data_IF_419862343816
#
_entry.id   IF_419862343816
#
_cell.length_a   1.000
_cell.length_b   1.000
_cell.length_c   1.000
_cell.angle_alpha   90.00
_cell.angle_beta   90.00
_cell.angle_gamma   90.00
#
_symmetry.space_group_name_H-M   'P 1'
#
loop_
_entity.id
_entity.type
_entity.pdbx_description
1 polymer ?
#
# COMPACT_ATOMS: atom_id res chain seq x y z
N UNK A 1 -33.29 14.46 -6.19
CA UNK A 1 -33.71 13.07 -5.98
C UNK A 1 -33.78 12.46 -7.37
N UNK A 2 -34.39 13.05 -9.16
CA UNK A 2 -34.02 12.59 -10.15
C UNK A 2 -32.88 11.61 -10.08
N UNK A 3 -31.55 12.57 -9.92
CA UNK A 3 -30.45 11.64 -10.38
C UNK A 3 -29.67 11.08 -9.95
N UNK A 4 -30.22 10.74 -8.35
CA UNK A 4 -29.96 9.53 -7.68
C UNK A 4 -31.15 8.07 -7.84
N UNK A 5 -32.19 8.34 -8.22
CA UNK A 5 -32.69 7.55 -8.93
C UNK A 5 -32.30 7.27 -10.40
N UNK A 6 -31.86 8.07 -11.69
CA UNK A 6 -31.62 7.89 -13.00
C UNK A 6 -29.87 6.64 -12.52
N UNK A 7 -28.89 7.42 -11.49
CA UNK A 7 -27.98 6.90 -10.96
C UNK A 7 -28.09 4.98 -10.64
N UNK A 8 -29.15 4.81 -9.52
CA UNK A 8 -29.54 3.47 -9.02
C UNK A 8 -29.97 2.94 -10.30
N UNK A 9 -30.80 3.60 -11.38
CA UNK A 9 -31.41 2.93 -12.65
C UNK A 9 -30.34 2.20 -13.65
N UNK A 10 -29.10 3.39 -13.41
CA UNK A 10 -27.85 2.56 -14.05
C UNK A 10 -27.12 1.71 -13.57
N UNK A 11 -27.24 1.73 -12.71
CA UNK A 11 -25.90 0.61 -11.62
C UNK A 11 -26.66 -0.49 -11.50
N UNK A 12 -28.70 -0.85 -11.44
CA UNK A 12 -28.87 -2.00 -11.97
C UNK A 12 -28.55 -2.69 -13.11
N UNK A 13 -28.82 -1.51 -14.40
CA UNK A 13 -28.67 -2.30 -15.87
C UNK A 13 -27.06 -2.02 -15.85
N UNK A 14 -25.86 -1.89 -15.13
CA UNK A 14 -24.87 -2.71 -15.32
C UNK A 14 -24.79 -4.02 -14.31
N UNK A 15 -25.42 -3.78 -13.42
CA UNK A 15 -25.39 -5.49 -12.47
C UNK A 15 -25.40 -6.54 -13.14
N UNK A 16 -26.67 -6.48 -14.08
CA UNK A 16 -27.63 -7.14 -15.38
C UNK A 16 -26.38 -7.39 -16.26
N UNK A 17 -25.87 -6.39 -16.47
CA UNK A 17 -24.72 -6.80 -17.82
C UNK A 17 -23.63 -7.22 -17.16
N UNK A 18 -23.27 -7.57 -16.25
CA UNK A 18 -22.07 -8.24 -15.64
C UNK A 18 -22.25 -9.31 -14.71
N UNK A 19 -23.22 -9.85 -14.63
CA UNK A 19 -24.14 -11.19 -14.11
C UNK A 19 -24.44 -11.69 -15.13
N UNK A 20 -24.95 -11.12 -16.30
CA UNK A 20 -25.29 -12.01 -17.68
C UNK A 20 -24.03 -12.27 -18.57
N UNK A 21 -22.90 -11.64 -18.45
CA UNK A 21 -21.29 -11.46 -18.99
C UNK A 21 -20.83 -12.66 -18.75
N UNK A 22 -20.72 -13.64 -17.71
CA UNK A 22 -20.35 -14.57 -17.03
C UNK A 22 -18.92 -14.33 -16.35
N UNK A 23 -18.39 -13.49 -16.42
CA UNK A 23 -17.30 -12.48 -15.62
C UNK A 23 -17.53 -13.34 -13.98
N UNK A 24 -16.58 -13.97 -13.74
CA UNK A 24 -16.61 -14.46 -12.94
C UNK A 24 -15.77 -14.00 -12.29
N UNK A 25 -15.38 -13.08 -11.17
CA UNK A 25 -13.96 -12.25 -10.32
C UNK A 25 -14.12 -13.11 -9.16
N UNK A 26 -13.21 -13.90 -8.74
CA UNK A 26 -12.54 -14.64 -7.64
C UNK A 26 -12.85 -13.45 -6.36
N UNK A 27 -12.31 -12.31 -6.94
CA UNK A 27 -11.88 -11.72 -6.38
C UNK A 27 -13.28 -9.71 -5.89
N UNK A 28 -14.41 -10.92 -6.43
CA UNK A 28 -15.54 -9.48 -6.72
C UNK A 28 -15.44 -8.42 -7.65
N UNK A 29 -16.73 -7.47 -7.70
CA UNK A 29 -16.72 -6.37 -8.08
C UNK A 29 -16.93 -5.01 -6.96
N UNK A 30 -16.47 -3.61 -7.73
CA UNK A 30 -16.54 -2.60 -6.96
C UNK A 30 -17.37 -1.89 -8.49
N UNK A 31 -18.25 -0.85 -8.06
CA UNK A 31 -18.92 -0.04 -8.64
C UNK A 31 -19.52 0.99 -8.09
N UNK A 32 -19.10 1.96 -8.70
CA UNK A 32 -19.30 3.55 -8.36
C UNK A 32 -19.76 3.84 -9.63
N UNK A 33 -21.03 4.61 -9.00
CA UNK A 33 -22.23 5.52 -9.98
C UNK A 33 -22.59 6.97 -9.94
N UNK A 34 -21.96 7.94 -10.02
CA UNK A 34 -22.50 9.23 -9.94
C UNK A 34 -22.37 9.86 -11.04
N UNK A 35 -23.20 11.73 -10.42
CA UNK A 35 -22.91 12.14 -11.61
C UNK A 35 -21.85 13.76 -10.88
N UNK A 36 -21.22 13.74 -11.85
CA UNK A 36 -20.01 14.94 -11.26
C UNK A 36 -20.08 15.94 -12.16
N UNK A 37 -20.05 17.43 -11.61
CA UNK A 37 -20.38 18.49 -12.44
C UNK A 37 -18.72 18.82 -13.41
N UNK A 38 -19.07 18.98 -14.52
CA UNK A 38 -17.93 19.31 -15.08
C UNK A 38 -18.00 20.34 -15.50
N UNK A 39 -18.68 21.78 -15.60
CA UNK A 39 -18.73 23.35 -15.71
C UNK A 39 -19.20 23.89 -15.18
N UNK A 40 -19.88 23.84 -13.73
CA UNK A 40 -20.57 24.13 -12.62
C UNK A 40 -21.98 23.37 -12.58
N UNK A 41 -22.93 24.28 -11.52
CA UNK A 41 -24.18 23.62 -11.75
C UNK A 41 -25.06 23.27 -12.45
N UNK A 42 -25.61 22.35 -13.00
CA UNK A 42 -26.46 22.22 -14.37
C UNK A 42 -25.70 21.90 -15.28
N UNK A 43 -24.75 20.77 -15.21
CA UNK A 43 -23.86 20.23 -16.26
C UNK A 43 -23.03 19.16 -15.62
N UNK A 44 -24.12 18.74 -14.98
CA UNK A 44 -23.56 17.07 -14.39
C UNK A 44 -23.51 16.15 -15.47
N UNK A 45 -22.26 15.50 -15.72
CA UNK A 45 -22.29 14.19 -16.53
C UNK A 45 -22.58 13.04 -15.45
N UNK A 46 -23.05 12.01 -15.81
CA UNK A 46 -23.06 10.69 -15.27
C UNK A 46 -21.59 9.93 -15.66
N UNK A 47 -20.72 9.93 -14.67
CA UNK A 47 -19.43 9.00 -14.30
C UNK A 47 -19.61 7.26 -13.85
N UNK A 48 -19.46 6.57 -14.22
CA UNK A 48 -19.60 5.17 -13.97
C UNK A 48 -18.12 4.14 -13.99
N UNK A 49 -17.91 3.50 -12.87
CA UNK A 49 -16.38 3.18 -12.75
C UNK A 49 -17.02 1.44 -12.54
N UNK A 50 -16.18 0.58 -13.02
CA UNK A 50 -16.29 -1.13 -12.63
C UNK A 50 -14.83 -1.31 -12.28
N UNK A 51 -14.68 -1.66 -10.80
CA UNK A 51 -13.51 -2.01 -10.77
C UNK A 51 -13.46 -3.54 -10.32
N UNK A 52 -12.58 -4.05 -10.81
CA UNK A 52 -12.12 -6.39 -10.64
C UNK A 52 -11.27 -5.74 -9.08
N UNK A 53 -11.24 -5.63 -8.18
CA UNK A 53 -10.54 -5.64 -6.79
C UNK A 53 -9.26 -6.82 -7.29
N UNK A 54 -8.01 -6.60 -6.79
CA UNK A 54 -6.91 -7.04 -7.17
C UNK A 54 -6.89 -8.38 -5.55
N UNK A 55 -7.78 -7.65 -4.57
CA UNK A 55 -7.83 -8.79 -3.43
C UNK A 55 -9.36 -9.01 -3.41
N UNK A 56 -10.14 -10.11 -2.73
CA UNK A 56 -11.79 -10.53 -2.42
C UNK A 56 -12.19 -9.36 -1.07
N UNK A 57 -12.86 -8.44 -1.98
CA UNK A 57 -13.50 -7.70 -0.70
C UNK A 57 -14.60 -8.66 -0.22
N UNK A 58 -14.63 -8.60 1.07
CA UNK A 58 -15.25 -9.29 2.07
C UNK A 58 -16.75 -8.65 2.99
N UNK A 59 -17.14 -7.34 2.33
CA UNK A 59 -18.24 -6.84 2.71
C UNK A 59 -19.04 -6.51 1.64
N UNK A 60 -20.19 -6.19 1.58
CA UNK A 60 -21.25 -6.40 0.61
C UNK A 60 -21.77 -4.54 1.40
N UNK A 61 -20.90 -3.52 0.61
CA UNK A 61 -21.42 -2.24 1.18
C UNK A 61 -22.49 -1.79 -0.11
N UNK A 62 -23.45 -0.92 0.37
CA UNK A 62 -23.98 -0.49 -0.62
C UNK A 62 -24.05 1.19 0.32
N UNK A 63 -23.44 2.02 -0.34
CA UNK A 63 -23.00 3.48 0.06
C UNK A 63 -23.50 4.50 -1.07
N UNK A 64 -24.42 5.38 -0.27
CA UNK A 64 -25.11 6.52 -1.29
C UNK A 64 -25.01 8.17 -0.52
N UNK A 65 -24.30 8.90 -0.96
CA UNK A 65 -23.54 9.69 -0.36
C UNK A 65 -22.96 10.61 -1.66
N UNK A 66 -22.34 12.26 -1.07
CA UNK A 66 -22.16 12.92 -1.56
C UNK A 66 -20.82 12.26 -2.49
N UNK A 67 -19.88 11.65 -1.85
CA UNK A 67 -18.39 11.18 -1.99
C UNK A 67 -18.92 9.55 -2.10
N UNK A 68 -17.68 8.86 -3.53
CA UNK A 68 -17.32 7.18 -3.51
C UNK A 68 -16.52 7.25 -2.28
N UNK A 69 -16.92 5.69 -1.50
CA UNK A 69 -16.29 5.16 -0.51
C UNK A 69 -15.04 4.69 -1.14
N UNK A 70 -13.86 5.15 -1.42
CA UNK A 70 -12.60 4.46 -2.09
C UNK A 70 -12.18 4.14 -0.78
N UNK A 71 -12.05 4.05 0.42
CA UNK A 71 -11.30 3.68 1.61
C UNK A 71 -11.01 2.46 1.16
N UNK A 72 -12.16 1.17 1.01
CA UNK A 72 -11.81 0.08 0.84
C UNK A 72 -10.48 -0.79 -0.12
N UNK A 73 -10.71 -0.01 -1.16
CA UNK A 73 -9.94 0.23 -2.30
C UNK A 73 -8.63 0.89 -2.00
N UNK A 74 -8.42 1.83 -1.16
CA UNK A 74 -7.26 2.64 -0.92
C UNK A 74 -6.35 1.46 0.22
N UNK A 75 -7.16 0.73 0.65
CA UNK A 75 -6.68 0.03 1.96
C UNK A 75 -5.77 -1.49 0.92
N UNK A 76 -6.21 -1.76 -0.36
CA UNK A 76 -5.79 -2.71 -0.99
C UNK A 76 -4.55 -2.13 -2.11
N UNK A 77 -4.38 -0.33 -2.37
CA UNK A 77 -3.07 -0.33 -2.40
C UNK A 77 -2.25 0.24 -1.82
N UNK A 78 -2.19 0.01 -0.89
CA UNK A 78 -1.23 0.38 -0.05
C UNK A 78 -0.24 -0.78 0.18
N UNK A 79 1.39 -0.93 -0.12
CA UNK A 79 2.36 -1.91 -0.15
C UNK A 79 2.28 -2.44 0.87
N UNK A 80 1.45 -3.93 1.18
CA UNK A 80 1.42 -4.18 2.54
C UNK A 80 2.54 -4.68 3.43
N UNK A 81 3.29 -3.76 3.66
CA UNK A 81 4.54 -4.28 4.63
C UNK A 81 3.71 -5.21 5.88
N UNK A 82 4.38 -6.23 6.24
CA UNK A 82 3.79 -6.80 7.17
C UNK A 82 4.91 -7.15 8.24
N UNK A 83 4.12 -6.63 9.42
CA UNK A 83 4.73 -6.47 10.71
C UNK A 83 4.32 -7.57 11.80
N UNK A 84 5.14 -8.22 12.33
CA UNK A 84 5.09 -9.16 13.12
C UNK A 84 4.75 -8.78 14.74
N UNK A 85 3.79 -9.48 15.56
CA UNK A 85 2.79 -8.88 16.43
C UNK A 85 3.71 -9.66 17.27
N UNK A 86 4.14 -9.30 18.81
CA UNK A 86 4.45 -10.00 19.84
C UNK A 86 3.90 -9.31 21.47
N UNK A 87 3.01 -10.12 22.32
CA UNK A 87 2.11 -8.88 22.98
C UNK A 87 3.25 -10.08 24.41
N UNK A 88 3.74 -9.69 25.32
CA UNK A 88 4.00 -10.74 26.58
C UNK A 88 4.32 -10.42 27.59
N UNK A 89 3.27 -10.88 28.86
CA UNK A 89 3.83 -10.84 29.75
C UNK A 89 3.88 -11.99 30.47
N UNK A 90 4.06 -12.64 31.85
CA UNK A 90 4.29 -13.64 32.65
C UNK A 90 3.18 -14.91 32.82
N UNK A 91 2.06 -14.02 32.54
CA UNK A 91 1.10 -15.22 32.94
C UNK A 91 0.05 -15.39 31.16
N UNK A 92 0.08 -14.28 30.27
CA UNK A 92 -0.12 -14.61 28.49
C UNK A 92 0.78 -14.26 28.01
N UNK A 93 0.80 -14.33 26.37
CA UNK A 93 1.33 -13.97 24.79
C UNK A 93 -0.10 -14.12 23.97
N UNK A 94 0.35 -13.13 23.10
CA UNK A 94 -0.23 -13.50 21.44
C UNK A 94 0.77 -12.96 20.44
N UNK A 95 0.26 -13.81 19.80
CA UNK A 95 1.45 -13.51 18.62
C UNK A 95 0.43 -13.43 17.35
N UNK A 96 0.75 -12.17 16.30
CA UNK A 96 -0.44 -11.77 15.52
C UNK A 96 0.46 -11.37 14.47
N UNK A 97 0.44 -10.39 13.11
CA UNK A 97 0.63 -10.02 12.12
C UNK A 97 -0.40 -8.44 11.96
N UNK A 98 0.65 -7.77 11.53
CA UNK A 98 -0.51 -6.51 11.04
C UNK A 98 -0.22 -6.43 9.29
N UNK A 99 -0.69 -6.20 8.50
CA UNK A 99 -0.84 -6.27 7.16
C UNK A 99 -1.31 -4.29 6.71
N UNK A 100 -0.97 -3.91 6.27
CA UNK A 100 -1.69 -2.30 6.32
C UNK A 100 -1.94 -1.91 7.37
N UNK A 101 -3.81 -2.24 7.46
CA UNK A 101 -4.19 -2.03 8.93
C UNK A 101 -5.27 -3.07 9.45
N UNK A 102 -4.40 -4.14 8.59
CA UNK A 102 -5.37 -5.82 8.96
C UNK A 102 -4.52 -6.38 10.67
N UNK A 103 -5.12 -6.30 11.08
CA UNK A 103 -4.26 -7.35 12.64
C UNK A 103 -5.03 -8.72 12.66
N UNK A 104 -4.26 -9.35 12.93
CA UNK A 104 -4.79 -11.03 12.51
C UNK A 104 -3.80 -11.45 13.81
N UNK A 105 -4.55 -12.09 14.58
CA UNK A 105 -3.97 -12.81 15.89
C UNK A 105 -3.90 -13.97 15.35
N UNK A 106 -2.81 -14.76 15.47
CA UNK A 106 -2.29 -15.60 14.89
C UNK A 106 -2.38 -16.97 16.03
N UNK A 107 -1.87 -16.55 17.45
CA UNK A 107 -1.31 -17.51 18.56
C UNK A 107 -1.68 -16.43 19.81
N UNK A 108 -2.38 -17.47 20.49
CA UNK A 108 -2.74 -17.18 21.91
C UNK A 108 -2.86 -17.69 23.14
N UNK A 109 -1.12 -17.62 24.14
CA UNK A 109 -0.35 -18.92 25.00
C UNK A 109 -0.63 -18.21 26.28
N UNK A 110 -1.09 -19.03 27.40
CA UNK A 110 -0.87 -18.61 28.86
C UNK A 110 0.04 -19.68 29.32
N UNK A 111 0.53 -18.71 30.58
CA UNK A 111 2.07 -19.87 30.97
C UNK A 111 0.92 -20.96 32.40
N UNK A 112 -0.07 -20.67 32.62
CA UNK A 112 -0.64 -21.58 33.83
C UNK A 112 0.19 -20.96 35.01
N UNK A 113 0.88 -20.07 35.31
CA UNK A 113 1.34 -19.55 36.10
C UNK A 113 0.45 -18.50 36.81
N UNK A 114 0.26 -19.22 38.58
CA UNK A 114 -0.25 -18.75 39.31
C UNK A 114 0.18 -17.43 39.99
N UNK A 115 -1.30 -16.37 40.16
CA UNK A 115 -0.52 -15.30 40.98
C UNK A 115 0.35 -15.51 42.04
N UNK A 116 1.35 -14.65 42.97
CA UNK A 116 1.82 -14.00 44.03
C UNK A 116 1.01 -15.20 45.53
N UNK A 117 1.13 -15.68 45.92
CA UNK A 117 0.80 -16.16 47.03
C UNK A 117 1.78 -15.02 48.46
N UNK A 118 0.86 -14.36 48.70
CA UNK A 118 2.03 -13.75 49.89
C UNK A 118 2.16 -14.73 51.20
N UNK A 119 2.50 -15.85 51.24
CA UNK A 119 2.67 -16.57 52.68
C UNK A 119 4.31 -16.37 52.73
N UNK A 120 4.91 -15.82 53.72
CA UNK A 120 6.29 -15.48 53.95
C UNK A 120 6.96 -17.07 54.67
N UNK A 121 8.10 -17.56 54.55
CA UNK A 121 9.04 -18.35 55.05
C UNK A 121 9.89 -18.59 54.14
N UNK A 122 10.64 -20.03 54.61
CA UNK A 122 11.73 -20.45 53.92
C UNK A 122 11.37 -21.25 52.68
N UNK A 123 10.36 -21.75 52.42
CA UNK A 123 9.33 -21.58 51.00
C UNK A 123 9.40 -21.09 50.06
N UNK A 124 9.53 -19.91 50.23
CA UNK A 124 9.66 -18.38 49.56
C UNK A 124 10.32 -18.46 48.36
N UNK A 125 11.63 -18.71 48.78
CA UNK A 125 12.82 -18.44 47.48
C UNK A 125 13.02 -19.72 46.81
N UNK A 126 12.18 -21.06 47.42
CA UNK A 126 12.02 -22.38 46.56
C UNK A 126 10.90 -22.03 45.57
N UNK A 127 9.62 -21.36 45.76
CA UNK A 127 8.48 -20.83 44.69
C UNK A 127 8.92 -19.85 44.13
N UNK A 128 10.14 -19.31 44.57
CA UNK A 128 10.64 -17.61 43.34
C UNK A 128 11.03 -18.53 42.57
N UNK A 129 11.85 -19.52 42.24
CA UNK A 129 13.10 -20.33 41.36
C UNK A 129 11.83 -21.33 40.26
N UNK A 130 10.78 -21.58 41.07
CA UNK A 130 9.65 -22.52 40.13
C UNK A 130 8.85 -21.57 39.73
N UNK A 131 8.76 -20.41 40.08
CA UNK A 131 8.06 -19.19 39.30
C UNK A 131 8.90 -18.87 38.19
N UNK A 132 10.40 -18.43 38.47
CA UNK A 132 11.38 -17.66 37.33
C UNK A 132 11.70 -19.13 35.98
N UNK A 133 11.28 -20.59 36.42
CA UNK A 133 11.59 -21.25 35.85
C UNK A 133 10.30 -21.76 34.89
N UNK A 134 8.98 -21.39 35.64
CA UNK A 134 8.18 -22.04 34.21
C UNK A 134 8.03 -20.01 33.55
N UNK A 135 8.57 -19.47 34.35
CA UNK A 135 8.10 -18.46 33.20
C UNK A 135 9.20 -18.59 32.34
N UNK A 136 10.56 -18.84 32.04
CA UNK A 136 11.57 -19.46 31.49
C UNK A 136 11.08 -20.25 30.60
N UNK A 137 10.07 -21.33 30.79
CA UNK A 137 9.85 -22.41 30.12
C UNK A 137 8.63 -21.58 29.19
N UNK A 138 7.63 -21.11 29.79
CA UNK A 138 6.78 -19.78 28.88
C UNK A 138 6.97 -19.07 28.00
N UNK A 139 8.11 -18.50 28.11
CA UNK A 139 8.84 -17.58 26.89
C UNK A 139 10.03 -18.57 26.14
N UNK A 140 10.59 -19.92 26.22
CA UNK A 140 11.02 -20.36 25.27
C UNK A 140 9.96 -20.57 24.48
N UNK A 141 8.63 -21.60 24.97
CA UNK A 141 7.41 -22.01 23.93
C UNK A 141 7.44 -20.56 23.21
N UNK A 142 6.77 -19.33 23.95
CA UNK A 142 6.31 -18.21 22.70
C UNK A 142 7.84 -17.95 21.81
N UNK A 143 8.34 -18.15 22.30
CA UNK A 143 9.74 -18.01 21.22
C UNK A 143 9.72 -19.15 19.85
N UNK A 144 9.76 -20.36 20.47
CA UNK A 144 9.17 -21.14 19.34
C UNK A 144 8.02 -21.17 18.46
N UNK A 145 7.05 -20.89 18.86
CA UNK A 145 5.87 -20.39 18.29
C UNK A 145 6.11 -18.87 17.39
N UNK A 146 6.55 -17.85 17.78
CA UNK A 146 7.18 -16.76 17.28
C UNK A 146 8.32 -17.47 16.21
N UNK A 147 9.38 -18.21 16.00
CA UNK A 147 10.19 -18.74 15.40
C UNK A 147 9.72 -19.49 14.02
N UNK A 148 8.64 -20.25 14.59
CA UNK A 148 7.92 -20.93 13.51
C UNK A 148 6.99 -19.93 12.91
N UNK A 149 5.74 -18.74 13.19
CA UNK A 149 4.88 -18.53 12.73
C UNK A 149 5.66 -17.11 11.51
N UNK A 150 6.56 -16.52 12.37
CA UNK A 150 7.38 -15.47 11.41
C UNK A 150 8.56 -16.00 10.56
N UNK A 151 8.96 -17.46 10.58
CA UNK A 151 10.04 -18.18 9.57
C UNK A 151 9.27 -18.53 8.28
N UNK A 152 7.63 -18.19 8.22
CA UNK A 152 7.17 -18.90 7.28
C UNK A 152 6.71 -17.64 6.50
N UNK A 153 6.88 -16.07 7.18
CA UNK A 153 6.35 -15.05 6.12
C UNK A 153 7.73 -14.94 5.80
N UNK A 154 7.29 -14.91 3.85
CA UNK A 154 8.81 -14.40 3.03
C UNK A 154 8.76 -13.03 3.07
N UNK A 155 7.90 -11.98 3.38
CA UNK A 155 8.60 -10.59 3.37
C UNK A 155 7.82 -10.38 5.19
N UNK A 156 8.73 -10.50 5.84
CA UNK A 156 8.29 -9.85 7.52
C UNK A 156 9.46 -8.42 7.65
N UNK A 157 8.91 -7.33 7.43
CA UNK A 157 9.22 -6.20 7.59
C UNK A 157 10.51 -5.61 9.15
N UNK A 158 9.76 -5.92 9.85
CA UNK A 158 9.83 -6.11 11.57
C UNK A 158 8.53 -6.37 12.00
N UNK A 159 9.15 -6.36 13.54
CA UNK A 159 8.65 -6.94 14.85
C UNK A 159 8.26 -6.57 15.82
N UNK A 160 7.33 -5.82 16.31
CA UNK A 160 6.78 -5.45 17.19
C UNK A 160 6.60 -6.49 18.52
N UNK A 161 7.46 -5.73 19.73
CA UNK A 161 7.15 -6.60 20.72
C UNK A 161 7.00 -5.35 21.84
N UNK A 162 5.52 -5.64 22.47
CA UNK A 162 5.28 -5.34 24.07
C UNK A 162 4.49 -6.57 24.85
N UNK A 163 4.70 -5.76 26.10
CA UNK A 163 4.52 -5.97 27.79
C UNK A 163 4.39 -5.47 28.28
N UNK A 164 3.77 -5.44 29.57
CA UNK A 164 4.13 -4.45 31.04
C UNK A 164 5.46 -5.12 31.38
N UNK A 165 6.20 -3.79 32.51
CA UNK A 165 7.37 -4.09 32.57
C UNK A 165 8.68 -4.68 31.97
N UNK A 166 9.07 -5.28 32.60
CA UNK A 166 11.05 -5.69 32.44
C UNK A 166 10.56 -7.16 31.19
N UNK A 167 9.34 -7.72 31.15
CA UNK A 167 8.97 -8.92 30.31
C UNK A 167 9.81 -9.45 29.33
N UNK A 168 9.07 -7.54 28.56
CA UNK A 168 9.85 -8.08 26.75
C UNK A 168 10.95 -7.83 26.67
N UNK A 169 12.10 -7.02 27.48
CA UNK A 169 13.12 -7.00 27.52
C UNK A 169 13.68 -8.44 27.79
N UNK A 170 13.65 -9.34 28.99
CA UNK A 170 14.00 -10.28 29.25
C UNK A 170 13.49 -11.77 27.94
N UNK A 171 12.78 -11.15 27.30
CA UNK A 171 12.09 -12.25 26.12
C UNK A 171 12.94 -12.23 24.85
N UNK A 172 13.27 -10.65 24.61
CA UNK A 172 14.23 -10.48 23.90
C UNK A 172 15.30 -10.71 23.77
N UNK A 173 16.18 -10.43 25.35
CA UNK A 173 17.78 -10.87 25.59
C UNK A 173 17.97 -12.31 25.65
N UNK A 174 16.48 -12.66 26.09
CA UNK A 174 17.21 -14.28 26.58
C UNK A 174 17.34 -14.90 24.89
N UNK A 175 17.87 -16.65 24.67
CA UNK A 175 17.91 -17.33 24.25
C UNK A 175 16.44 -17.90 23.05
N UNK A 176 15.42 -17.32 23.17
CA UNK A 176 14.08 -17.54 22.68
C UNK A 176 13.57 -17.30 21.36
N UNK A 177 14.25 -16.40 20.94
CA UNK A 177 13.93 -16.29 19.68
C UNK A 177 15.54 -16.23 18.28
N UNK A 178 15.53 -16.50 17.18
CA UNK A 178 16.39 -16.62 16.41
C UNK A 178 16.81 -15.52 16.23
N UNK A 179 18.17 -15.34 16.03
CA UNK A 179 18.92 -14.03 15.89
C UNK A 179 18.48 -12.96 14.41
N UNK A 180 18.47 -14.07 13.67
CA UNK A 180 17.25 -13.12 12.19
C UNK A 180 16.03 -12.25 12.78
N UNK A 181 15.73 -13.20 13.65
CA UNK A 181 14.11 -12.06 13.45
C UNK A 181 14.20 -11.13 15.33
N UNK A 182 15.69 -11.86 15.70
CA UNK A 182 15.78 -10.66 16.85
C UNK A 182 16.24 -9.30 16.16
N UNK A 183 16.86 -9.03 14.72
CA UNK A 183 17.55 -8.43 14.39
C UNK A 183 16.59 -7.35 13.52
N UNK A 184 15.28 -8.08 13.24
CA UNK A 184 14.03 -6.93 12.97
C UNK A 184 13.11 -6.63 14.02
N UNK A 185 13.30 -6.87 15.20
CA UNK A 185 12.96 -6.39 16.37
C UNK A 185 13.06 -4.35 15.99
N UNK A 186 11.93 -3.77 15.94
CA UNK A 186 11.62 -2.63 15.73
C UNK A 186 11.63 -2.03 17.19
N UNK A 187 12.61 -1.09 17.53
CA UNK A 187 12.71 -0.01 18.85
C UNK A 187 11.98 1.10 18.80
N UNK A 188 11.94 1.65 20.00
CA UNK A 188 11.74 1.04 21.35
C UNK A 188 10.99 0.21 21.72
N UNK A 189 10.80 -0.98 22.67
CA UNK A 189 9.91 -1.37 22.80
C UNK A 189 8.60 -1.22 23.76
N UNK A 190 7.73 -1.92 23.78
CA UNK A 190 6.45 -0.80 24.00
C UNK A 190 6.17 -0.97 24.92
N UNK A 191 5.83 -0.53 26.16
CA UNK A 191 4.71 -0.93 27.04
C UNK A 191 3.70 -0.89 27.24
N UNK A 192 3.12 -1.92 27.45
CA UNK A 192 1.53 -1.94 27.10
C UNK A 192 0.45 -2.66 28.54
N UNK A 193 -0.76 -2.40 28.25
CA UNK A 193 -1.65 -2.46 29.90
C UNK A 193 -1.66 -4.11 30.14
N UNK A 194 -1.05 -4.87 29.21
CA UNK A 194 -1.52 -5.92 29.76
C UNK A 194 -0.51 -7.50 28.37
N UNK A 195 -0.53 -8.73 28.66
CA UNK A 195 0.13 -9.63 27.90
C UNK A 195 -1.33 -9.85 26.78
N UNK A 196 -1.42 -10.68 26.41
CA UNK A 196 -2.25 -11.61 25.54
C UNK A 196 -2.88 -10.52 23.90
N UNK A 197 -4.43 -10.50 23.84
CA UNK A 197 -4.89 -9.82 22.69
C UNK A 197 -5.51 -8.58 22.84
N UNK A 198 -5.52 -8.46 24.32
CA UNK A 198 -5.78 -6.88 25.13
C UNK A 198 -4.27 -5.99 24.76
N UNK A 199 -3.07 -6.79 24.90
CA UNK A 199 -1.80 -5.92 24.91
C UNK A 199 -1.72 -6.23 23.18
N UNK A 200 -2.18 -6.62 22.68
CA UNK A 200 -1.80 -6.71 21.10
C UNK A 200 -2.61 -5.17 20.60
N UNK A 201 -3.89 -5.07 21.23
CA UNK A 201 -4.44 -3.66 20.82
C UNK A 201 -3.72 -2.72 21.59
N UNK A 202 -3.51 -2.62 22.83
CA UNK A 202 -2.54 -1.65 23.25
C UNK A 202 -1.43 -1.38 22.44
N UNK A 203 -0.73 -2.26 22.21
CA UNK A 203 0.80 -2.42 21.83
C UNK A 203 0.37 -1.42 20.12
N UNK A 204 -0.36 -2.06 19.60
CA UNK A 204 -0.39 -1.24 17.98
C UNK A 204 -1.32 -0.17 18.21
N UNK A 205 -1.75 0.97 19.10
CA UNK A 205 -2.18 2.21 19.70
C UNK A 205 -1.14 2.90 20.06
N UNK A 206 0.18 2.48 20.89
CA UNK A 206 1.21 2.88 20.93
C UNK A 206 2.30 2.78 20.45
N UNK A 207 1.86 2.29 19.18
CA UNK A 207 3.37 1.72 18.33
C UNK A 207 3.28 2.98 17.01
N UNK A 208 2.05 3.56 16.40
CA UNK A 208 1.72 4.39 16.04
C UNK A 208 2.44 5.13 14.55
N UNK A 209 3.07 6.06 15.50
CA UNK A 209 4.86 6.62 15.20
C UNK A 209 5.62 5.78 14.93
N UNK A 210 5.42 4.79 15.85
CA UNK A 210 7.48 3.54 15.04
C UNK A 210 6.75 3.44 14.18
N UNK A 211 5.60 2.74 13.85
CA UNK A 211 5.04 2.04 12.64
C UNK A 211 5.44 3.21 11.47
N UNK A 212 4.65 4.46 11.50
CA UNK A 212 4.80 5.24 10.68
C UNK A 212 6.47 5.75 9.70
N UNK A 213 7.34 6.19 11.39
CA UNK A 213 8.43 6.17 11.14
C UNK A 213 9.17 5.16 10.31
N UNK A 214 8.68 3.46 10.22
CA UNK A 214 9.14 2.72 9.76
C UNK A 214 9.00 2.83 8.29
N UNK A 215 7.82 3.09 8.47
CA UNK A 215 7.58 3.09 6.52
C UNK A 215 8.13 4.39 5.24
N UNK A 216 8.18 5.42 6.56
CA UNK A 216 9.39 6.63 5.95
C UNK A 216 10.24 6.67 5.86
N UNK A 217 11.04 5.86 6.98
CA UNK A 217 12.88 4.92 6.40
C UNK A 217 13.12 4.05 5.46
N UNK A 218 11.95 3.54 4.78
CA UNK A 218 11.97 2.65 3.96
C UNK A 218 11.88 3.45 2.48
N UNK A 219 10.79 4.45 2.14
CA UNK A 219 10.43 5.09 0.86
C UNK A 219 12.21 5.87 0.98
N UNK A 220 12.88 6.41 2.21
CA UNK A 220 14.22 6.90 2.39
C UNK A 220 15.33 6.20 1.34
N UNK A 221 15.54 4.79 2.25
CA UNK A 221 16.39 4.19 1.52
C UNK A 221 16.31 3.74 0.05
N UNK A 222 14.91 3.45 -0.04
CA UNK A 222 14.73 3.47 -1.71
C UNK A 222 15.39 4.72 -2.69
N UNK A 223 15.32 5.97 -1.91
CA UNK A 223 15.59 7.18 -2.81
C UNK A 223 16.20 7.30 -2.65
N UNK A 224 17.58 7.31 -1.41
CA UNK A 224 19.23 7.14 -0.65
C UNK A 224 19.37 6.26 -2.53
N UNK A 225 19.10 5.39 -2.10
CA UNK A 225 19.78 4.17 -3.42
C UNK A 225 19.31 4.95 -4.99
N UNK A 226 18.61 5.21 -5.30
CA UNK A 226 18.20 6.09 -5.97
C UNK A 226 19.54 7.10 -6.68
N UNK A 227 19.92 7.94 -5.15
CA UNK A 227 20.84 8.98 -5.82
C UNK A 227 21.85 8.56 -5.93
N UNK A 228 22.28 7.59 -4.88
CA UNK A 228 23.20 6.90 -4.93
C UNK A 228 24.00 6.64 -6.82
N UNK A 229 22.72 6.01 -6.80
CA UNK A 229 22.46 5.82 -8.83
C UNK A 229 23.01 6.85 -9.43
N UNK A 230 22.27 8.16 -9.27
CA UNK A 230 22.29 8.62 -10.05
C UNK A 230 23.79 9.81 -9.75
N UNK A 231 24.63 9.88 -9.14
CA UNK A 231 25.50 10.22 -8.75
C UNK A 231 26.88 9.64 -9.03
N UNK A 232 26.04 8.04 -9.21
CA UNK A 232 27.67 7.35 -9.61
C UNK A 232 27.32 6.80 -11.13
N UNK A 233 26.64 7.04 -11.92
CA UNK A 233 25.82 7.53 -13.46
C UNK A 233 26.01 6.32 -13.73
N UNK A 234 25.30 4.78 -13.17
CA UNK A 234 25.78 3.67 -13.10
C UNK A 234 24.98 3.34 -14.40
N UNK A 235 24.23 4.31 -14.80
CA UNK A 235 23.38 3.60 -16.05
C UNK A 235 22.06 2.84 -16.29
N UNK A 236 21.97 2.65 -14.59
CA UNK A 236 20.43 2.09 -14.33
C UNK A 236 19.59 2.11 -13.39
N UNK A 237 19.13 3.37 -14.39
CA UNK A 237 18.41 4.49 -13.59
C UNK A 237 17.67 5.13 -14.81
N UNK A 238 16.83 5.34 -14.80
CA UNK A 238 15.87 6.24 -15.48
C UNK A 238 14.72 7.24 -14.73
N UNK A 239 14.69 8.38 -15.62
CA UNK A 239 13.38 9.27 -14.48
C UNK A 239 12.93 10.21 -16.37
N UNK A 240 12.25 10.94 -15.65
CA UNK A 240 11.33 11.53 -16.46
C UNK A 240 10.04 11.40 -17.34
N UNK A 241 9.24 11.37 -17.57
CA UNK A 241 8.04 11.20 -18.49
C UNK A 241 8.02 9.93 -19.42
N UNK A 242 9.00 10.83 -20.63
CA UNK A 242 8.87 10.19 -22.13
C UNK A 242 9.92 8.83 -22.12
N UNK A 243 10.86 8.97 -21.03
CA UNK A 243 12.33 8.33 -21.03
C UNK A 243 11.77 6.82 -20.60
N UNK A 244 10.96 6.94 -19.54
CA UNK A 244 10.39 6.06 -18.22
C UNK A 244 9.30 4.98 -19.11
N UNK A 245 8.22 5.88 -20.01
CA UNK A 245 7.37 5.05 -20.77
C UNK A 245 8.19 4.33 -22.01
N UNK A 246 9.04 5.31 -22.37
CA UNK A 246 9.80 4.13 -23.67
C UNK A 246 10.62 3.00 -22.73
N UNK A 247 11.56 3.34 -21.62
CA UNK A 247 11.74 2.22 -21.08
C UNK A 247 10.51 0.56 -20.03
N UNK A 248 9.28 1.58 -20.14
CA UNK A 248 7.98 0.53 -19.74
C UNK A 248 8.11 -0.48 -20.94
N UNK A 249 7.28 0.19 -21.86
CA UNK A 249 7.21 -0.13 -23.01
C UNK A 249 8.58 -1.47 -23.47
N UNK A 250 9.71 -0.97 -23.51
CA UNK A 250 10.98 -2.33 -23.67
C UNK A 250 10.91 -3.14 -22.26
N UNK A 251 9.95 -3.01 -21.52
CA UNK A 251 10.51 -4.01 -20.38
C UNK A 251 11.75 -4.10 -19.96
N UNK A 252 12.53 -2.97 -19.80
CA UNK A 252 13.53 -2.13 -19.20
C UNK A 252 13.70 -1.71 -17.37
N UNK A 253 12.78 -1.63 -17.20
CA UNK A 253 12.15 -1.05 -15.70
C UNK A 253 11.77 -2.59 -15.03
N UNK A 254 12.45 -2.43 -13.84
CA UNK A 254 12.66 -3.09 -12.39
C UNK A 254 11.45 -2.76 -11.76
N UNK A 255 11.91 -1.90 -11.13
CA UNK A 255 11.15 -0.97 -10.28
C UNK A 255 10.51 0.79 -10.51
N UNK A 256 9.53 0.72 -10.49
CA UNK A 256 8.78 2.39 -11.21
C UNK A 256 8.96 3.01 -9.93
N UNK A 257 8.80 4.37 -9.78
CA UNK A 257 8.88 5.00 -8.25
C UNK A 257 8.25 6.41 -8.91
N UNK A 258 6.88 6.15 -8.33
CA UNK A 258 5.74 7.39 -8.56
C UNK A 258 5.55 8.40 -7.51
N UNK A 259 5.56 9.71 -7.83
CA UNK A 259 5.23 10.24 -6.10
C UNK A 259 3.65 10.42 -6.41
N UNK A 260 3.12 10.48 -5.08
CA UNK A 260 2.15 10.62 -4.86
C UNK A 260 1.01 12.10 -5.14
N UNK A 261 2.11 12.94 -5.53
CA UNK A 261 2.13 14.96 -5.61
C UNK A 261 2.06 14.58 -7.77
N UNK A 262 2.03 13.26 -8.00
CA UNK A 262 1.68 13.36 -9.52
C UNK A 262 0.73 13.84 -10.05
N UNK A 263 0.42 15.19 -10.86
CA UNK A 263 -0.71 15.62 -10.91
C UNK A 263 -0.72 15.59 -12.43
N UNK A 264 -1.10 14.88 -12.98
CA UNK A 264 -0.78 14.95 -14.38
C UNK A 264 -1.63 13.96 -14.96
N UNK A 265 -2.61 14.34 -16.56
CA UNK A 265 -3.41 13.52 -17.34
C UNK A 265 -2.92 13.49 -18.33
N UNK A 266 -2.84 11.93 -19.02
CA UNK A 266 -2.78 11.27 -19.96
C UNK A 266 -3.78 11.59 -21.00
N UNK A 267 -3.90 12.38 -21.80
CA UNK A 267 -4.96 12.92 -23.31
C UNK A 267 -4.29 11.92 -24.62
N UNK A 268 -5.07 10.97 -24.59
CA UNK A 268 -5.03 10.40 -25.64
C UNK A 268 -5.53 11.09 -27.01
N UNK A 269 -5.27 11.14 -28.27
CA UNK A 269 -6.33 11.63 -29.29
C UNK A 269 -5.58 10.62 -30.78
N UNK A 270 -6.90 9.84 -30.96
CA UNK A 270 -6.78 9.25 -32.55
C UNK A 270 -7.05 9.82 -33.63
N UNK A 271 -5.93 9.84 -34.58
CA UNK A 271 -6.35 10.74 -35.78
C UNK A 271 -7.76 9.80 -36.79
N UNK A 272 -8.79 10.43 -37.39
CA UNK A 272 -9.55 10.13 -37.64
C UNK A 272 -8.92 9.74 -39.34
N UNK A 273 -8.06 10.22 -39.85
CA UNK A 273 -7.53 10.41 -41.42
C UNK A 273 -6.66 9.22 -41.70
N UNK A 274 -5.34 9.01 -40.46
CA UNK A 274 -4.47 8.29 -40.58
C UNK A 274 -4.53 7.01 -39.05
N UNK A 275 -5.06 7.09 -38.47
CA UNK A 275 -5.44 6.54 -36.71
C UNK A 275 -4.15 6.41 -35.94
N UNK A 276 -3.37 7.50 -36.51
CA UNK A 276 -2.26 7.65 -35.37
C UNK A 276 -2.87 8.18 -34.29
N UNK A 277 -2.22 7.66 -33.41
CA UNK A 277 -2.31 7.99 -31.74
C UNK A 277 -1.29 9.04 -31.65
N UNK A 278 -2.07 10.01 -30.52
CA UNK A 278 -0.74 11.47 -30.11
C UNK A 278 -1.56 11.10 -28.62
N UNK A 279 -0.14 11.22 -28.03
CA UNK A 279 -0.36 11.16 -26.24
C UNK A 279 0.08 12.58 -25.85
N UNK A 280 -0.53 13.24 -25.13
CA UNK A 280 -0.07 14.45 -24.54
C UNK A 280 -0.19 13.98 -23.00
N UNK A 281 0.74 14.52 -22.02
CA UNK A 281 0.56 14.75 -20.54
C UNK A 281 0.62 16.04 -20.37
N UNK A 282 -0.56 16.41 -19.98
CA UNK A 282 -1.08 17.80 -19.13
C UNK A 282 -1.12 17.55 -17.33
N UNK A 283 -1.25 19.20 -16.87
CA UNK A 283 -1.47 18.90 -15.84
C UNK A 283 -3.15 18.99 -15.76
N UNK A 284 -3.78 18.38 -14.19
CA UNK A 284 -4.93 17.95 -14.02
C UNK A 284 -5.87 19.99 -14.70
N UNK A 285 -4.90 20.95 -14.03
CA UNK A 285 -5.47 21.90 -14.15
C UNK A 285 -5.91 22.50 -15.45
N UNK A 286 -5.09 22.03 -16.34
CA UNK A 286 -5.01 22.37 -17.73
C UNK A 286 -6.02 21.61 -18.56
N UNK A 287 -6.68 20.28 -18.20
CA UNK A 287 -7.00 19.53 -19.05
C UNK A 287 -7.69 19.57 -20.02
N UNK A 288 -8.83 20.57 -19.40
CA UNK A 288 -9.97 20.84 -20.01
C UNK A 288 -9.69 21.89 -21.44
N UNK A 289 -8.99 22.77 -21.18
CA UNK A 289 -8.42 24.37 -21.86
C UNK A 289 -7.73 23.36 -23.48
N UNK A 290 -6.69 22.16 -22.70
CA UNK A 290 -5.97 21.38 -23.97
C UNK A 290 -6.77 20.58 -24.91
N UNK A 291 -7.65 20.02 -24.30
CA UNK A 291 -8.68 19.38 -24.82
C UNK A 291 -9.38 20.38 -25.99
N UNK A 292 -9.74 21.04 -25.63
CA UNK A 292 -10.65 22.11 -26.33
C UNK A 292 -9.40 22.62 -27.07
N UNK A 293 -8.27 23.30 -27.47
CA UNK A 293 -7.12 23.15 -28.18
C UNK A 293 -6.87 22.22 -28.88
N UNK A 294 -6.95 20.94 -28.62
CA UNK A 294 -6.75 19.39 -29.16
C UNK A 294 -7.87 18.59 -30.58
N UNK A 295 -9.16 19.56 -30.03
CA UNK A 295 -10.17 19.64 -31.16
C UNK A 295 -10.17 20.98 -31.92
N UNK A 296 -9.74 21.24 -32.04
CA UNK A 296 -9.72 22.78 -33.19
C UNK A 296 -8.82 22.64 -33.87
N UNK A 297 -7.65 21.69 -33.80
CA UNK A 297 -6.38 21.33 -34.87
C UNK A 297 -6.55 20.06 -35.85
N UNK A 298 -5.38 20.55 -36.55
CA UNK A 298 -5.01 19.68 -37.74
C UNK A 298 -4.06 18.37 -37.23
N UNK A 299 -4.49 17.17 -38.22
CA UNK A 299 -3.61 16.15 -37.85
C UNK A 299 -1.94 16.36 -38.70
N UNK A 300 -0.66 16.73 -37.85
CA UNK A 300 0.31 17.28 -38.44
C UNK A 300 0.89 16.08 -39.75
N UNK A 301 0.41 15.03 -39.88
CA UNK A 301 0.71 13.83 -40.35
C UNK A 301 -0.34 14.05 -41.75
N UNK A 302 -1.75 14.00 -41.94
CA UNK A 302 -2.48 13.31 -42.73
C UNK A 302 -3.35 15.14 -43.06
N UNK A 303 -3.07 16.33 -42.35
CA UNK A 303 -3.57 17.19 -42.40
C UNK A 303 -5.11 17.46 -42.39
N UNK A 304 -5.60 16.35 -41.73
CA UNK A 304 -7.10 16.15 -41.48
C UNK A 304 -7.45 16.80 -40.01
N UNK A 305 -8.68 17.79 -40.05
CA UNK A 305 -8.94 18.33 -38.85
C UNK A 305 -9.68 17.12 -37.58
N UNK A 306 -9.27 17.53 -36.28
CA UNK A 306 -9.74 16.94 -35.16
C UNK A 306 -11.13 16.39 -34.62
N UNK A 307 -12.12 17.35 -35.38
CA UNK A 307 -13.58 18.31 -34.99
C UNK A 307 -13.77 16.69 -34.61
N UNK A 308 -13.96 15.58 -34.85
CA UNK A 308 -14.62 14.19 -34.37
C UNK A 308 -13.88 12.98 -34.01
N UNK A 309 -12.51 13.75 -33.44
CA UNK A 309 -11.58 12.73 -33.16
C UNK A 309 -11.75 12.33 -31.92
N UNK A 310 -11.62 10.89 -31.30
CA UNK A 310 -11.83 10.45 -30.07
C UNK A 310 -10.75 10.81 -29.02
N UNK A 311 -11.08 11.24 -28.05
CA UNK A 311 -10.46 11.82 -26.92
C UNK A 311 -10.37 11.03 -25.92
N UNK A 312 -9.54 10.27 -25.15
CA UNK A 312 -9.24 9.49 -24.73
C UNK A 312 -8.55 10.26 -22.90
N UNK A 313 -8.94 10.12 -21.71
CA UNK A 313 -8.46 11.25 -20.28
C UNK A 313 -8.09 9.92 -19.82
N UNK A 314 -7.00 9.64 -19.04
CA UNK A 314 -6.55 8.88 -18.20
C UNK A 314 -5.41 9.14 -17.20
N UNK A 315 -5.51 9.13 -16.13
CA UNK A 315 -4.41 9.81 -14.66
C UNK A 315 -3.46 9.15 -15.37
N UNK A 316 -2.51 10.16 -15.22
CA UNK A 316 -0.89 8.97 -15.27
C UNK A 316 -0.37 8.59 -14.48
N UNK A 317 -0.52 8.49 -13.03
CA UNK A 317 -0.58 7.12 -12.26
C UNK A 317 -0.85 5.94 -12.82
N UNK A 318 -2.35 5.93 -13.14
CA UNK A 318 -2.98 4.60 -12.97
C UNK A 318 -2.01 4.29 -14.63
N UNK A 319 -1.93 5.05 -15.58
CA UNK A 319 -1.72 5.07 -17.25
C UNK A 319 -0.18 4.17 -16.91
N UNK A 320 0.59 4.54 -16.24
CA UNK A 320 2.08 4.41 -15.41
C UNK A 320 2.09 3.05 -15.15
N UNK A 321 0.95 2.53 -13.83
CA UNK A 321 0.49 1.30 -13.76
C UNK A 321 0.08 0.43 -14.13
N UNK A 322 -0.77 0.68 -15.38
CA UNK A 322 -0.31 -0.45 -16.14
C UNK A 322 0.43 -0.92 -16.84
N UNK A 323 1.12 0.28 -17.61
CA UNK A 323 2.53 -0.29 -18.52
C UNK A 323 3.13 -0.83 -17.64
N UNK A 324 3.57 -0.31 -16.00
CA UNK A 324 4.44 -1.29 -15.13
C UNK A 324 3.87 -2.94 -15.52
N UNK A 325 2.63 -3.04 -15.16
CA UNK A 325 2.15 -4.25 -15.30
C UNK A 325 2.23 -5.16 -16.30
N UNK A 326 2.20 -4.36 -17.55
CA UNK A 326 2.41 -5.40 -18.41
C UNK A 326 3.71 -5.28 -19.03
N UNK A 327 4.34 -4.52 -18.05
CA UNK A 327 5.97 -5.05 -18.64
C UNK A 327 6.89 -6.16 -17.30
N UNK A 328 5.76 -6.21 -16.42
CA UNK A 328 6.40 -6.95 -15.22
C UNK A 328 7.12 -5.81 -13.85
N UNK A 329 7.40 -4.46 -14.63
CA UNK A 329 7.92 -3.82 -13.15
C UNK A 329 6.69 -3.70 -12.13
N UNK A 330 7.70 -3.72 -10.75
CA UNK A 330 7.35 -3.10 -9.48
C UNK A 330 6.66 -1.61 -9.25
N UNK A 331 5.31 -1.44 -8.71
CA UNK A 331 5.16 -0.11 -8.72
C UNK A 331 5.13 0.02 -7.04
N UNK A 332 6.31 1.79 -6.54
CA UNK A 332 6.35 2.11 -5.31
C UNK A 332 5.85 3.31 -5.60
N UNK A 333 4.76 4.17 -5.02
CA UNK A 333 4.30 5.03 -4.69
C UNK A 333 5.38 5.74 -3.35
N UNK A 334 5.61 6.60 -3.91
CA UNK A 334 6.46 7.69 -3.01
C UNK A 334 5.86 8.84 -2.15
N UNK A 335 5.98 9.16 -0.99
CA UNK A 335 4.98 10.33 -0.28
C UNK A 335 5.92 11.78 -0.69
N UNK A 336 4.90 12.27 -0.91
CA UNK A 336 5.64 14.02 -0.56
C UNK A 336 5.63 14.31 0.35
N UNK A 337 4.95 13.87 1.71
CA UNK A 337 5.68 13.81 3.15
C UNK A 337 6.76 14.31 3.62
N UNK A 338 7.69 13.42 3.03
CA UNK A 338 9.06 13.07 3.12
C UNK A 338 10.01 14.15 2.36
N UNK A 339 11.32 14.72 2.98
CA UNK A 339 12.10 15.38 2.46
C UNK A 339 12.41 14.50 0.62
N UNK A 340 12.43 13.37 1.36
CA UNK A 340 13.22 12.85 0.07
C UNK A 340 12.22 12.22 -1.20
N UNK A 341 11.24 12.09 -0.84
CA UNK A 341 9.75 12.09 -1.80
C UNK A 341 9.62 13.58 -2.85
N UNK A 342 9.99 14.47 -2.07
CA UNK A 342 10.07 15.74 -2.29
C UNK A 342 10.80 15.99 -3.58
N UNK A 343 12.20 15.50 -3.31
CA UNK A 343 13.75 15.22 -4.31
C UNK A 343 13.42 15.26 -5.49
N UNK A 344 12.28 13.82 -5.22
CA UNK A 344 11.83 12.95 -6.44
C UNK A 344 10.31 13.62 -7.29
N UNK A 345 10.07 14.75 -6.27
CA UNK A 345 8.52 15.33 -7.32
C UNK A 345 9.49 16.83 -7.45
N UNK A 346 10.08 17.30 -6.95
CA UNK A 346 10.26 18.54 -7.56
C UNK A 346 11.72 18.80 -8.37
N UNK A 347 12.46 17.62 -8.29
CA UNK A 347 13.65 17.59 -8.94
C UNK A 347 13.32 16.78 -10.61
N UNK A 348 12.92 15.87 -10.04
CA UNK A 348 12.81 14.58 -11.15
C UNK A 348 11.39 13.97 -11.70
N UNK A 349 10.53 14.88 -11.26
CA UNK A 349 9.35 15.39 -12.03
C UNK A 349 7.98 14.77 -11.49
N UNK A 350 8.42 13.72 -10.12
CA UNK A 350 7.74 12.97 -9.59
C UNK A 350 7.75 11.46 -10.33
N UNK A 351 8.44 11.21 -11.19
CA UNK A 351 8.81 9.46 -11.86
C UNK A 351 10.21 9.38 -12.21
N UNK A 352 10.59 8.35 -11.71
CA UNK A 352 11.72 7.48 -11.88
C UNK A 352 11.76 5.91 -11.98
N UNK A 353 12.93 5.12 -11.99
CA UNK A 353 12.78 3.85 -11.88
C UNK A 353 14.20 3.31 -11.94
N UNK A 354 13.75 1.91 -11.82
CA UNK A 354 15.16 1.23 -11.34
C UNK A 354 15.12 0.36 -12.80
N UNK A 355 16.24 0.09 -13.67
CA UNK A 355 16.61 -0.80 -14.79
C UNK A 355 16.96 -1.66 -14.31
N UNK A 356 16.46 -2.59 -14.71
CA UNK A 356 17.10 -4.20 -15.29
C UNK A 356 18.63 -4.38 -15.72
N UNK A 357 18.59 -3.48 -16.88
CA UNK A 357 19.74 -3.37 -17.43
C UNK A 357 20.57 -1.82 -18.17
N UNK A 358 21.39 -1.82 -18.49
CA UNK A 358 21.83 -0.75 -19.07
C UNK A 358 20.75 0.09 -20.42
N UNK A 359 20.16 0.79 -20.33
CA UNK A 359 19.00 1.23 -21.43
C UNK A 359 19.89 2.28 -21.95
N UNK A 360 19.58 2.80 -22.96
CA UNK A 360 19.52 4.02 -23.58
C UNK A 360 18.03 4.30 -24.35
N UNK A 361 17.47 5.04 -23.89
CA UNK A 361 16.56 5.51 -24.27
C UNK A 361 16.88 6.06 -25.69
N UNK A 362 16.17 6.11 -27.27
CA UNK A 362 16.31 6.52 -28.36
C UNK A 362 15.96 7.97 -28.09
#
# INVERSE_FOLDING_TARGET
>A
RQMVTDAITSLIARLKIIADSKVQSDTGFILFDGFIPVHGPGSEKEEQYVIIPPEPVRTFIYHCASEFLTGPLEEMLVDKSTIGIISIERNESAIGTLRGKHVQILDVMTSGIHGKHRAGGQSQHRFERLIEEAAREFYKRVGDHANTIFGEIKELDGILIGGPGLTKQEFLEGPFMRDELKAKVLKPLIDTDGGGETGVRSLLYKAQDLLRDTEFMKERKVIDKFMDHVARDTGLIIYGLRETIDALNNSAVEVLLLSEGLNKVRVSRVCNGCNKETDLFVSTIEVDKKIDELRTGECPECKTGFVNSKIEKQDAIEYLGDLASKSGATVRMISTATEQGKVLHDTFGGIAGFLRYKYNAA
#
